data_IF_907710660826
#
_entry.id   IF_907710660826
#
_cell.length_a   1.000
_cell.length_b   1.000
_cell.length_c   1.000
_cell.angle_alpha   90.00
_cell.angle_beta   90.00
_cell.angle_gamma   90.00
#
_symmetry.space_group_name_H-M   'P 1'
#
loop_
_entity.id
_entity.type
_entity.pdbx_description
1 polymer ?
#
# COMPACT_ATOMS: atom_id res chain seq x y z
N UNK A 1 9.91 -6.11 24.07
CA UNK A 1 10.62 -6.61 22.84
C UNK A 1 10.92 -5.05 22.16
N UNK A 2 12.12 -4.95 21.23
CA UNK A 2 12.15 -3.40 20.66
C UNK A 2 12.52 -3.48 19.23
N UNK A 3 11.59 -2.82 18.80
CA UNK A 3 11.22 -2.97 17.25
C UNK A 3 11.67 -2.08 15.93
N UNK A 4 12.55 -1.68 15.64
CA UNK A 4 13.13 -0.31 14.90
C UNK A 4 12.66 -0.80 13.28
N UNK A 5 11.66 0.15 13.35
CA UNK A 5 11.19 0.41 11.63
C UNK A 5 11.74 1.68 10.81
N UNK A 6 12.44 1.58 9.83
CA UNK A 6 12.77 2.65 8.96
C UNK A 6 11.93 3.20 7.73
N UNK A 7 10.98 3.64 7.75
CA UNK A 7 10.32 4.46 6.74
C UNK A 7 10.02 4.94 6.40
N UNK A 8 10.66 6.39 5.52
CA UNK A 8 11.48 7.33 5.11
C UNK A 8 9.80 8.20 4.78
N UNK A 9 9.07 7.67 3.77
CA UNK A 9 8.05 8.31 3.90
C UNK A 9 7.07 9.09 4.73
N UNK A 10 7.11 8.58 6.02
CA UNK A 10 6.47 8.74 7.19
C UNK A 10 6.18 9.90 7.41
N UNK A 11 5.00 11.39 7.50
CA UNK A 11 5.06 12.07 7.96
C UNK A 11 5.50 13.02 6.81
N UNK A 12 5.52 13.12 5.73
CA UNK A 12 6.15 13.54 4.04
C UNK A 12 5.16 13.07 3.01
N UNK A 13 4.90 11.79 3.12
CA UNK A 13 3.88 11.17 2.04
C UNK A 13 2.93 10.38 2.60
N UNK A 14 1.71 11.43 1.92
CA UNK A 14 0.03 10.15 2.39
C UNK A 14 0.15 9.25 1.59
N UNK A 15 0.52 8.00 1.42
CA UNK A 15 0.47 6.71 0.75
C UNK A 15 -0.09 5.57 1.85
N UNK A 16 -0.69 4.75 0.96
CA UNK A 16 -1.24 3.28 2.09
C UNK A 16 0.19 2.62 2.54
N UNK A 17 0.90 2.58 1.98
CA UNK A 17 1.72 1.95 3.03
C UNK A 17 2.58 2.44 4.15
N UNK A 18 2.35 3.88 4.09
CA UNK A 18 2.95 4.89 5.17
C UNK A 18 1.67 4.96 6.45
N UNK A 19 0.81 5.01 5.68
CA UNK A 19 -0.23 4.84 6.42
C UNK A 19 -0.26 3.51 7.05
N UNK A 20 -0.13 2.34 6.59
CA UNK A 20 -0.03 1.09 7.01
C UNK A 20 1.03 0.59 8.30
N UNK A 21 2.27 1.00 7.94
CA UNK A 21 3.24 1.07 8.74
C UNK A 21 2.92 2.00 10.10
N UNK A 22 2.43 3.42 10.21
CA UNK A 22 2.01 3.73 11.36
C UNK A 22 1.05 2.94 12.10
N UNK A 23 0.32 2.23 11.51
CA UNK A 23 -1.43 1.95 12.15
C UNK A 23 -0.38 0.50 12.97
N UNK A 24 0.30 -0.27 12.23
CA UNK A 24 0.98 -1.16 12.45
C UNK A 24 2.00 -1.15 13.54
N UNK A 25 2.89 -0.10 14.02
CA UNK A 25 3.52 0.46 14.99
C UNK A 25 2.93 0.43 16.08
N UNK A 26 1.78 1.67 15.95
CA UNK A 26 0.62 1.87 17.35
C UNK A 26 0.05 0.76 17.64
N UNK A 27 -0.42 -0.61 16.65
CA UNK A 27 -0.95 -1.64 16.99
C UNK A 27 -0.57 -2.78 18.05
N UNK A 28 1.17 -2.96 17.50
CA UNK A 28 1.95 -3.75 17.97
C UNK A 28 2.57 -3.54 19.24
N UNK A 29 2.40 -2.05 19.60
CA UNK A 29 2.33 -1.05 20.75
C UNK A 29 1.45 -1.20 21.80
N UNK A 30 0.43 -1.01 21.55
CA UNK A 30 -1.03 -0.69 22.43
C UNK A 30 -0.95 -2.49 22.84
N UNK A 31 -1.37 -3.42 21.71
CA UNK A 31 -2.03 -4.46 21.84
C UNK A 31 -1.16 -5.72 22.37
N UNK A 32 0.74 -5.90 21.73
CA UNK A 32 1.71 -7.10 22.19
C UNK A 32 2.46 -5.82 23.15
N UNK A 33 2.59 -4.91 23.11
CA UNK A 33 3.11 -4.00 24.39
C UNK A 33 4.82 -4.10 23.90
N UNK A 34 4.98 -4.26 22.80
CA UNK A 34 6.39 -3.85 21.86
C UNK A 34 6.77 -2.42 22.46
N UNK A 35 8.07 -2.32 22.37
CA UNK A 35 8.55 -1.00 22.64
C UNK A 35 8.98 -0.49 20.63
N UNK A 36 8.02 0.44 20.22
CA UNK A 36 8.19 0.17 18.64
C UNK A 36 8.98 1.76 18.52
N UNK A 37 9.60 1.54 17.71
CA UNK A 37 10.75 3.04 17.10
C UNK A 37 10.45 3.35 15.83
N UNK A 38 9.60 3.99 15.33
CA UNK A 38 9.89 4.58 13.69
C UNK A 38 10.68 5.31 13.56
N UNK A 39 11.66 5.20 12.25
CA UNK A 39 12.40 5.80 11.93
C UNK A 39 12.31 6.87 10.54
N UNK A 40 11.48 7.93 10.64
CA UNK A 40 10.96 8.82 9.57
C UNK A 40 11.52 10.40 9.55
N UNK A 41 10.96 10.92 8.01
CA UNK A 41 11.58 12.19 7.76
C UNK A 41 10.84 13.19 8.32
N UNK A 42 9.62 13.07 8.49
CA UNK A 42 8.50 14.04 9.17
C UNK A 42 8.01 13.11 10.65
N UNK A 43 6.82 13.61 11.05
CA UNK A 43 6.22 13.79 12.86
C UNK A 43 5.27 12.51 12.24
N UNK A 44 5.34 11.71 13.52
CA UNK A 44 4.38 9.83 13.26
C UNK A 44 3.71 10.21 14.54
N UNK A 45 2.56 10.15 14.77
CA UNK A 45 1.63 9.99 15.88
C UNK A 45 1.95 8.77 16.96
N UNK A 46 3.28 7.52 16.39
CA UNK A 46 3.92 7.02 17.48
C UNK A 46 5.24 7.04 17.83
N UNK A 47 5.88 6.50 18.73
CA UNK A 47 7.45 6.62 19.47
C UNK A 47 7.88 7.42 17.94
N UNK A 48 8.89 7.77 17.35
CA UNK A 48 9.45 8.06 16.55
C UNK A 48 11.08 8.80 16.96
N UNK A 49 11.87 8.50 15.59
CA UNK A 49 13.00 9.57 15.24
C UNK A 49 13.38 10.13 14.01
N UNK A 50 13.49 11.69 14.34
CA UNK A 50 13.56 12.08 13.03
C UNK A 50 15.01 11.64 11.96
N UNK A 51 14.88 11.14 10.79
CA UNK A 51 16.42 10.88 9.99
C UNK A 51 16.43 11.88 9.05
N UNK A 52 17.46 12.13 8.43
CA UNK A 52 17.53 12.41 7.42
C UNK A 52 17.62 11.99 6.11
N UNK A 53 16.95 12.09 4.84
CA UNK A 53 17.33 12.02 3.53
C UNK A 53 17.11 12.49 2.28
N UNK A 54 17.61 12.32 1.53
CA UNK A 54 17.69 13.42 0.06
C UNK A 54 16.45 12.80 -0.56
N UNK A 55 15.15 14.18 -0.39
CA UNK A 55 13.80 13.49 -0.85
C UNK A 55 14.26 13.16 -2.78
N UNK A 56 13.29 12.29 -3.17
CA UNK A 56 12.83 11.78 -4.13
C UNK A 56 12.33 13.28 -5.32
N UNK A 57 11.98 14.54 -4.76
CA UNK A 57 11.52 15.58 -5.67
C UNK A 57 12.72 16.78 -5.52
N UNK A 58 13.97 16.64 -4.89
CA UNK A 58 14.79 17.25 -5.33
C UNK A 58 15.28 17.51 -6.80
N UNK A 59 14.72 19.02 -6.92
CA UNK A 59 15.23 19.40 -8.29
C UNK A 59 16.14 18.56 -8.88
N UNK A 60 17.86 19.03 -8.55
CA UNK A 60 19.16 18.49 -8.66
C UNK A 60 18.80 17.00 -8.97
N UNK A 61 18.74 16.16 -8.16
CA UNK A 61 18.15 14.77 -8.52
C UNK A 61 17.98 13.99 -9.78
N UNK A 62 16.52 15.08 -10.26
CA UNK A 62 15.27 14.41 -11.08
C UNK A 62 15.66 15.19 -12.33
N UNK A 63 16.91 16.02 -12.36
CA UNK A 63 17.25 16.89 -13.38
C UNK A 63 18.63 15.76 -14.33
N UNK A 64 19.64 15.22 -13.38
CA UNK A 64 20.37 14.44 -13.08
C UNK A 64 19.51 13.23 -13.97
N UNK A 65 18.89 12.53 -13.11
CA UNK A 65 17.97 11.73 -13.65
C UNK A 65 17.37 11.73 -15.20
N UNK A 66 17.09 12.91 -15.60
CA UNK A 66 15.99 12.91 -16.19
C UNK A 66 17.07 13.24 -17.68
N UNK A 67 18.36 13.80 -17.87
CA UNK A 67 19.18 14.49 -18.64
C UNK A 67 19.42 13.59 -19.38
N UNK A 68 19.28 12.28 -19.31
CA UNK A 68 19.48 11.29 -20.69
C UNK A 68 18.63 10.04 -20.26
N UNK A 69 18.82 9.85 -21.86
CA UNK A 69 18.02 8.00 -21.55
C UNK A 69 18.83 6.65 -21.61
N UNK A 70 20.02 7.04 -22.04
CA UNK A 70 20.98 6.47 -21.39
C UNK A 70 21.47 6.57 -20.16
N UNK A 71 21.16 7.88 -19.49
CA UNK A 71 21.26 7.89 -18.05
C UNK A 71 20.58 6.90 -16.64
N UNK A 72 18.89 7.51 -17.78
CA UNK A 72 17.62 6.88 -16.51
C UNK A 72 18.35 5.32 -16.76
N UNK A 73 18.24 4.77 -17.78
CA UNK A 73 18.79 3.19 -18.29
C UNK A 73 19.95 2.58 -16.99
N UNK A 74 21.13 3.47 -16.99
CA UNK A 74 22.23 3.04 -16.10
C UNK A 74 21.76 2.81 -14.83
N UNK A 75 20.76 4.39 -14.40
CA UNK A 75 20.56 4.88 -13.56
C UNK A 75 19.31 3.69 -12.83
N UNK A 76 18.72 2.82 -13.24
CA UNK A 76 18.01 2.10 -13.11
C UNK A 76 18.35 0.92 -12.89
N UNK A 77 19.58 0.72 -13.88
CA UNK A 77 19.79 -0.72 -13.90
C UNK A 77 21.39 -0.83 -12.31
N UNK A 78 21.07 0.39 -11.36
CA UNK A 78 22.12 -0.19 -10.71
C UNK A 78 21.39 1.01 -9.22
N UNK A 79 19.83 0.88 -9.40
CA UNK A 79 19.00 0.97 -8.66
C UNK A 79 19.43 2.61 -8.07
N UNK A 80 19.70 3.53 -9.10
CA UNK A 80 20.38 5.04 -8.41
C UNK A 80 19.31 6.10 -8.45
N UNK A 81 17.87 5.41 -9.20
CA UNK A 81 16.82 6.57 -9.21
C UNK A 81 16.69 7.79 -7.90
N UNK A 82 15.83 8.86 -8.37
CA UNK A 82 15.91 9.45 -7.10
C UNK A 82 14.73 8.85 -5.32
N UNK A 83 14.08 7.61 -5.92
CA UNK A 83 13.35 7.28 -4.68
C UNK A 83 14.18 5.92 -4.60
N UNK A 84 15.34 5.39 -4.89
CA UNK A 84 16.61 4.37 -4.18
C UNK A 84 17.41 5.17 -3.36
N UNK A 85 17.75 6.69 -3.94
CA UNK A 85 18.45 7.22 -2.97
C UNK A 85 17.84 7.83 -1.87
N UNK A 86 16.45 8.21 -1.91
CA UNK A 86 16.25 8.54 -0.82
C UNK A 86 15.99 7.86 0.31
N UNK A 87 15.74 6.31 0.18
CA UNK A 87 15.96 5.68 0.51
C UNK A 87 16.98 4.46 1.40
N UNK A 88 18.25 4.71 0.26
CA UNK A 88 20.09 4.68 0.87
C UNK A 88 20.11 6.42 1.77
N UNK A 89 20.43 6.69 1.40
CA UNK A 89 20.28 8.04 2.28
C UNK A 89 19.51 8.44 3.81
N UNK A 90 17.90 7.89 3.69
CA UNK A 90 17.55 7.37 4.78
C UNK A 90 18.07 6.31 5.89
N UNK A 91 18.15 5.22 4.77
CA UNK A 91 18.91 4.18 5.88
C UNK A 91 20.62 4.68 6.39
N UNK A 92 21.14 5.33 5.77
CA UNK A 92 22.85 5.63 6.16
C UNK A 92 22.49 6.54 7.25
N UNK A 93 21.64 7.82 7.67
CA UNK A 93 21.42 8.24 8.51
C UNK A 93 20.35 7.94 9.75
N UNK A 94 19.78 6.92 9.59
CA UNK A 94 19.64 6.00 10.75
C UNK A 94 20.45 4.82 11.37
N UNK A 95 21.59 4.71 10.37
CA UNK A 95 22.44 3.64 10.67
C UNK A 95 23.17 3.95 12.34
N UNK A 96 23.84 5.02 12.34
CA UNK A 96 24.27 5.63 13.83
C UNK A 96 23.07 5.21 15.06
N UNK A 97 21.92 5.40 15.23
CA UNK A 97 21.11 5.74 16.20
C UNK A 97 20.84 3.98 16.37
N UNK A 98 20.47 3.24 15.24
CA UNK A 98 20.26 1.46 15.04
C UNK A 98 21.56 1.06 15.59
N UNK A 99 22.91 1.58 15.48
CA UNK A 99 24.28 0.73 16.24
C UNK A 99 23.94 0.93 17.13
N UNK A 100 24.13 2.10 17.69
CA UNK A 100 24.04 2.43 19.46
C UNK A 100 22.79 1.84 19.79
N UNK A 101 21.72 1.13 19.91
CA UNK A 101 20.32 0.85 20.02
C UNK A 101 20.43 -0.33 20.42
N UNK A 102 19.29 -0.89 20.82
CA UNK A 102 19.33 -2.36 21.35
C UNK A 102 17.93 -2.86 21.15
N UNK A 103 17.97 -2.83 19.59
CA UNK A 103 16.91 -3.18 19.17
C UNK A 103 16.41 -4.66 18.79
N UNK A 104 15.93 -5.32 19.27
CA UNK A 104 15.79 -7.10 19.06
C UNK A 104 15.49 -7.34 17.51
N UNK A 105 14.59 -6.35 16.85
CA UNK A 105 14.44 -6.41 15.50
C UNK A 105 14.70 -5.24 14.35
N UNK A 106 15.15 -5.26 13.43
CA UNK A 106 14.83 -4.63 12.17
C UNK A 106 14.49 -4.45 11.41
N UNK A 107 13.04 -3.48 10.85
CA UNK A 107 12.02 -3.75 9.66
C UNK A 107 12.73 -2.39 8.96
N UNK A 108 13.02 -3.11 7.72
CA UNK A 108 14.24 -2.23 6.80
C UNK A 108 13.09 -1.63 5.70
N UNK A 109 12.78 -0.68 4.93
CA UNK A 109 12.25 -0.29 4.23
C UNK A 109 13.60 0.77 3.50
N UNK A 110 14.47 0.01 2.69
CA UNK A 110 15.88 1.41 2.21
C UNK A 110 16.40 0.68 1.09
N UNK A 111 16.09 -0.03 0.59
CA UNK A 111 16.50 -0.84 -0.82
C UNK A 111 17.94 -1.20 -0.34
N UNK A 112 18.44 -1.59 -1.12
CA UNK A 112 19.83 -2.35 -1.07
C UNK A 112 20.92 -1.62 -0.39
N UNK A 113 21.08 -0.29 -0.13
CA UNK A 113 21.92 -0.22 0.88
C UNK A 113 21.51 -0.07 2.42
N UNK A 114 19.48 -0.44 2.36
CA UNK A 114 18.96 -0.70 3.56
C UNK A 114 19.20 -1.75 4.28
N UNK A 115 19.64 -2.77 3.18
CA UNK A 115 20.10 -4.20 3.10
C UNK A 115 21.62 -4.68 3.88
N UNK A 116 22.06 -3.68 3.50
CA UNK A 116 23.75 -3.53 3.40
C UNK A 116 23.65 -3.25 4.92
N UNK A 117 23.07 -2.02 5.23
CA UNK A 117 23.14 -1.34 6.67
C UNK A 117 22.94 -2.79 7.73
N UNK A 118 21.24 -3.15 7.57
CA UNK A 118 20.95 -4.10 8.52
C UNK A 118 21.67 -5.68 8.42
N UNK A 119 22.24 -6.03 7.27
CA UNK A 119 23.83 -7.15 7.16
C UNK A 119 24.84 -6.75 8.52
N UNK A 120 25.01 -5.41 8.31
CA UNK A 120 26.35 -4.73 9.44
C UNK A 120 25.84 -5.55 10.60
N UNK A 121 24.65 -4.65 11.20
CA UNK A 121 23.58 -4.61 12.27
C UNK A 121 23.44 -6.16 12.63
N UNK A 122 23.27 -7.17 11.54
CA UNK A 122 23.42 -8.76 12.11
C UNK A 122 24.63 -9.06 12.35
N UNK A 123 25.43 -8.76 11.62
CA UNK A 123 27.23 -9.24 11.61
C UNK A 123 27.80 -8.86 13.08
N UNK A 124 27.60 -7.68 13.46
CA UNK A 124 28.57 -7.19 14.63
C UNK A 124 26.96 -7.15 15.62
N UNK A 125 25.89 -7.19 16.00
CA UNK A 125 25.03 -7.15 17.06
C UNK A 125 23.88 -8.42 17.23
N UNK A 126 23.86 -9.05 16.21
CA UNK A 126 22.90 -9.96 16.09
C UNK A 126 21.99 -10.19 15.51
N UNK A 127 21.07 -8.68 14.91
CA UNK A 127 19.94 -8.65 14.89
C UNK A 127 19.40 -8.65 13.63
N UNK A 128 18.59 -9.49 13.80
CA UNK A 128 17.81 -9.56 12.61
C UNK A 128 16.85 -8.40 11.82
N UNK A 129 16.73 -8.74 10.72
CA UNK A 129 15.89 -7.71 9.77
C UNK A 129 15.31 -8.29 8.94
N UNK A 130 13.84 -7.76 8.97
CA UNK A 130 12.91 -7.70 8.39
C UNK A 130 12.37 -7.01 6.94
N UNK A 131 12.30 -7.72 5.55
CA UNK A 131 11.92 -6.64 4.43
C UNK A 131 10.52 -6.65 4.48
N UNK A 132 9.74 -5.81 4.06
CA UNK A 132 8.14 -5.58 3.86
C UNK A 132 7.93 -5.42 2.63
N UNK A 133 7.68 -6.37 1.68
CA UNK A 133 7.51 -5.59 0.19
C UNK A 133 6.32 -4.84 -0.16
N UNK A 134 6.42 -3.88 0.19
CA UNK A 134 5.33 -3.11 -0.09
C UNK A 134 4.69 -3.05 -2.07
N UNK A 135 5.82 -3.70 -3.00
CA UNK A 135 5.70 -3.19 -4.43
C UNK A 135 5.02 -4.46 -4.79
N UNK A 136 4.98 -4.57 -6.17
CA UNK A 136 4.69 -5.76 -7.66
C UNK A 136 6.11 -5.75 -8.15
N UNK A 137 6.67 -5.05 -8.22
CA UNK A 137 7.79 -4.70 -9.15
C UNK A 137 9.11 -6.01 -9.00
N UNK A 138 9.17 -6.94 -9.61
CA UNK A 138 9.49 -8.15 -9.49
C UNK A 138 11.41 -8.28 -9.00
N UNK A 139 11.57 -6.90 -9.99
CA UNK A 139 13.65 -6.46 -9.89
C UNK A 139 13.70 -5.96 -8.55
N UNK A 140 12.91 -4.80 -8.33
CA UNK A 140 12.90 -4.65 -7.06
C UNK A 140 13.44 -5.38 -5.36
N UNK A 141 12.13 -6.10 -5.47
CA UNK A 141 11.89 -6.91 -4.94
C UNK A 141 12.68 -8.18 -4.31
N UNK A 142 12.61 -8.84 -6.02
CA UNK A 142 13.59 -9.50 -5.98
C UNK A 142 14.75 -9.55 -5.61
N UNK A 143 15.39 -8.37 -5.88
CA UNK A 143 17.50 -7.97 -5.77
C UNK A 143 17.10 -7.73 -4.09
N UNK A 144 15.60 -7.00 -3.39
CA UNK A 144 16.10 -6.91 -1.94
C UNK A 144 16.13 -8.17 -1.20
N UNK A 145 15.21 -9.28 -1.65
CA UNK A 145 15.60 -10.28 -1.25
C UNK A 145 16.59 -11.75 -1.31
N UNK A 146 17.27 -11.01 -2.47
CA UNK A 146 18.73 -12.10 -2.03
C UNK A 146 19.73 -11.21 -1.39
N UNK A 147 19.39 -10.35 -0.76
CA UNK A 147 20.34 -9.31 0.81
C UNK A 147 19.86 -10.45 1.41
N UNK A 148 19.17 -11.65 1.39
CA UNK A 148 18.86 -12.69 2.44
C UNK A 148 18.51 -12.13 4.10
N UNK A 149 16.87 -11.13 3.94
CA UNK A 149 16.40 -10.59 4.99
C UNK A 149 16.15 -11.86 5.93
N UNK A 150 16.18 -12.09 7.33
CA UNK A 150 15.59 -13.07 8.20
C UNK A 150 14.48 -13.42 7.60
N UNK A 151 13.69 -12.72 7.31
CA UNK A 151 12.31 -12.24 6.67
C UNK A 151 11.53 -11.93 5.58
N UNK A 152 11.23 -11.84 4.62
CA UNK A 152 10.31 -10.66 3.24
C UNK A 152 8.97 -11.21 3.81
N UNK A 153 8.30 -10.09 4.08
CA UNK A 153 6.88 -10.47 3.93
C UNK A 153 6.26 -9.31 2.75
N UNK A 154 4.96 -10.57 2.60
CA UNK A 154 4.30 -9.83 1.22
C UNK A 154 2.82 -10.11 1.48
N UNK A 155 1.81 -9.83 0.97
CA UNK A 155 0.32 -9.77 1.47
C UNK A 155 0.06 -10.86 0.49
N UNK A 156 0.34 -11.34 -0.28
CA UNK A 156 -0.37 -12.08 -1.01
C UNK A 156 0.71 -13.20 -1.79
N UNK A 157 0.21 -14.81 -1.86
CA UNK A 157 0.78 -15.92 -2.66
C UNK A 157 1.25 -15.93 -3.99
N UNK A 158 0.92 -14.88 -4.42
CA UNK A 158 1.13 -14.19 -5.94
C UNK A 158 2.37 -13.58 -5.79
N UNK A 159 2.87 -12.73 -4.40
CA UNK A 159 3.79 -11.88 -4.41
C UNK A 159 5.02 -12.60 -4.08
N UNK A 160 4.40 -13.84 -2.93
CA UNK A 160 5.06 -15.00 -2.62
C UNK A 160 6.15 -15.43 -4.10
N UNK A 161 5.33 -16.17 -4.22
CA UNK A 161 5.61 -16.88 -5.92
C UNK A 161 6.88 -15.97 -6.74
N UNK A 162 6.26 -14.63 -6.76
CA UNK A 162 6.98 -13.60 -7.76
C UNK A 162 8.98 -13.42 -6.99
N UNK A 163 8.90 -13.23 -5.90
CA UNK A 163 9.51 -13.15 -4.84
C UNK A 163 10.55 -14.72 -4.98
N UNK A 164 10.33 -16.11 -5.06
CA UNK A 164 10.55 -16.98 -4.58
C UNK A 164 11.64 -17.26 -6.18
N UNK A 165 11.00 -16.44 -7.02
CA UNK A 165 10.97 -16.94 -8.88
C UNK A 165 12.63 -16.15 -8.68
N UNK A 166 12.74 -15.06 -8.15
CA UNK A 166 14.13 -14.32 -8.14
C UNK A 166 15.03 -14.39 -7.26
N UNK A 167 14.46 -14.99 -6.26
CA UNK A 167 15.13 -15.62 -4.93
C UNK A 167 14.78 -16.76 -4.49
N UNK A 168 15.10 -17.63 -4.67
CA UNK A 168 14.59 -18.73 -4.25
C UNK A 168 14.96 -19.54 -3.18
N UNK A 169 16.29 -18.46 -2.22
CA UNK A 169 16.55 -19.26 -0.77
C UNK A 169 15.87 -18.19 0.22
N UNK A 170 15.10 -17.34 -0.02
CA UNK A 170 14.85 -16.07 0.19
C UNK A 170 13.95 -16.93 1.78
N UNK A 171 13.48 -16.59 2.52
CA UNK A 171 12.39 -16.86 3.51
C UNK A 171 11.14 -15.56 3.56
N UNK A 172 10.44 -16.24 2.60
CA UNK A 172 9.23 -15.45 2.31
C UNK A 172 8.13 -15.92 3.86
N UNK A 173 6.94 -15.11 3.97
CA UNK A 173 6.06 -14.80 4.99
C UNK A 173 5.00 -14.52 4.15
N UNK A 174 3.70 -14.85 3.90
CA UNK A 174 2.71 -14.07 3.60
C UNK A 174 1.85 -13.75 4.79
N UNK A 175 1.59 -12.40 5.01
CA UNK A 175 0.68 -11.89 6.23
C UNK A 175 0.19 -10.71 5.74
N UNK A 176 -1.34 -11.17 5.11
CA UNK A 176 -2.29 -10.28 4.30
C UNK A 176 -2.86 -9.07 5.13
N UNK A 177 -2.92 -7.92 4.15
CA UNK A 177 -3.20 -6.67 4.87
C UNK A 177 -4.64 -6.87 5.28
N UNK A 178 -5.21 -6.46 6.59
CA UNK A 178 -6.25 -5.56 7.09
C UNK A 178 -6.88 -5.00 7.44
N UNK A 179 -8.38 -4.56 7.52
CA UNK A 179 -9.00 -3.45 7.67
C UNK A 179 -9.76 -3.48 9.36
N UNK A 180 -9.49 -1.95 10.00
CA UNK A 180 -10.28 -2.08 11.10
C UNK A 180 -11.66 -2.24 10.86
N UNK A 181 -12.46 -3.15 11.32
CA UNK A 181 -13.85 -3.53 11.17
C UNK A 181 -14.62 -2.00 11.86
N UNK A 182 -14.02 -1.72 13.08
CA UNK A 182 -14.69 -1.06 14.07
C UNK A 182 -14.83 0.67 13.64
N UNK A 183 -13.98 0.88 12.88
CA UNK A 183 -13.93 2.33 12.04
C UNK A 183 -14.47 2.16 10.55
N UNK A 184 -13.84 1.04 9.74
CA UNK A 184 -14.65 1.19 8.70
C UNK A 184 -16.08 0.14 8.75
N UNK A 185 -17.18 0.48 8.66
CA UNK A 185 -18.63 0.09 9.25
C UNK A 185 -19.98 0.44 7.67
N UNK A 186 -20.63 -0.14 7.95
CA UNK A 186 -21.84 0.15 6.82
C UNK A 186 -22.92 1.06 7.81
N UNK A 187 -22.92 1.38 8.86
CA UNK A 187 -23.57 2.44 9.76
C UNK A 187 -22.70 3.38 10.18
N UNK A 188 -21.29 3.76 9.05
CA UNK A 188 -20.96 4.79 9.60
C UNK A 188 -22.01 6.42 8.94
N UNK A 189 -21.81 7.43 9.50
CA UNK A 189 -22.83 8.31 8.62
C UNK A 189 -22.70 8.98 7.46
N UNK A 190 -23.34 8.58 6.59
CA UNK A 190 -22.66 9.06 5.31
C UNK A 190 -22.96 10.60 4.81
N UNK A 191 -21.80 11.09 4.52
CA UNK A 191 -21.69 12.39 3.85
C UNK A 191 -22.88 12.56 2.70
N UNK A 192 -23.37 13.82 2.86
CA UNK A 192 -23.97 14.82 1.63
C UNK A 192 -23.17 14.53 0.76
N UNK A 193 -24.11 14.14 -0.46
CA UNK A 193 -23.83 14.10 -1.87
C UNK A 193 -24.93 14.54 -2.73
N UNK A 194 -24.82 15.88 -3.08
CA UNK A 194 -25.50 16.83 -4.74
C UNK A 194 -24.99 15.51 -5.76
N UNK A 195 -25.12 14.74 -6.08
CA UNK A 195 -25.04 13.99 -7.08
C UNK A 195 -26.08 13.12 -7.40
N UNK A 196 -26.34 12.73 -8.72
CA UNK A 196 -26.81 11.89 -9.38
C UNK A 196 -26.78 10.53 -8.80
N UNK A 197 -28.05 9.72 -8.96
CA UNK A 197 -27.28 7.74 -8.02
C UNK A 197 -27.38 7.37 -9.69
N UNK A 198 -26.93 6.19 -9.44
CA UNK A 198 -25.94 5.68 -8.93
C UNK A 198 -24.75 6.48 -8.32
N UNK A 199 -23.95 6.25 -7.38
CA UNK A 199 -22.83 6.75 -7.33
C UNK A 199 -21.27 5.41 -6.86
N UNK A 200 -20.59 6.14 -8.33
CA UNK A 200 -19.52 5.12 -8.30
C UNK A 200 -18.08 6.12 -7.42
N UNK A 201 -17.81 5.36 -6.52
CA UNK A 201 -16.43 5.84 -6.16
C UNK A 201 -15.50 5.39 -6.29
N UNK A 202 -14.05 5.76 -6.35
CA UNK A 202 -13.44 5.72 -6.44
C UNK A 202 -11.96 6.72 -5.52
N UNK A 203 -11.23 5.61 -5.09
CA UNK A 203 -10.17 6.30 -4.24
C UNK A 203 -8.50 5.98 -4.32
N UNK A 204 -7.93 7.46 -3.98
CA UNK A 204 -6.48 6.63 -4.32
C UNK A 204 -5.28 7.96 -4.86
N UNK A 205 -4.24 7.86 -4.81
CA UNK A 205 -3.58 8.65 -5.96
C UNK A 205 -3.88 9.11 -7.17
N UNK A 206 -4.38 10.15 -7.64
CA UNK A 206 -4.61 10.37 -9.24
C UNK A 206 -3.08 10.78 -10.03
N UNK A 207 -2.49 9.04 -10.38
CA UNK A 207 -1.73 9.02 -10.98
C UNK A 207 -1.82 7.73 -12.01
N UNK A 208 -0.70 8.10 -13.11
CA UNK A 208 -1.40 6.99 -14.51
C UNK A 208 -1.04 5.38 -13.54
N UNK A 209 -0.59 4.73 -12.75
CA UNK A 209 -0.71 3.97 -12.33
C UNK A 209 -2.54 3.42 -12.21
N UNK A 210 -2.74 4.20 -11.21
CA UNK A 210 -4.05 3.98 -10.33
C UNK A 210 -5.36 4.22 -11.81
N UNK A 211 -5.22 4.96 -12.71
CA UNK A 211 -5.68 5.17 -14.10
C UNK A 211 -7.46 5.79 -13.97
N UNK A 212 -7.37 7.03 -13.43
CA UNK A 212 -8.75 6.85 -13.24
C UNK A 212 -9.20 7.36 -14.07
N UNK A 213 -8.51 8.11 -15.78
CA UNK A 213 -9.30 7.95 -16.61
C UNK A 213 -10.42 6.67 -17.20
N UNK A 214 -10.09 5.55 -16.99
CA UNK A 214 -10.64 4.76 -17.24
C UNK A 214 -12.24 4.72 -16.66
N UNK A 215 -12.25 5.01 -14.82
CA UNK A 215 -13.66 5.37 -14.57
C UNK A 215 -14.33 5.95 -15.57
N UNK A 216 -13.56 7.22 -15.18
CA UNK A 216 -14.30 8.25 -15.82
C UNK A 216 -15.24 7.75 -17.53
N UNK A 217 -14.22 6.97 -18.01
CA UNK A 217 -14.80 6.70 -19.60
C UNK A 217 -16.26 5.39 -19.08
N UNK A 218 -15.81 4.74 -18.27
CA UNK A 218 -16.72 3.54 -18.26
C UNK A 218 -18.37 3.93 -17.24
N UNK A 219 -17.96 4.91 -16.58
CA UNK A 219 -19.39 5.97 -15.53
C UNK A 219 -19.78 6.59 -16.64
N UNK A 220 -19.28 7.44 -17.65
CA UNK A 220 -19.64 7.55 -19.42
C UNK A 220 -20.39 6.95 -19.77
N UNK A 221 -20.71 5.70 -19.81
CA UNK A 221 -21.43 4.72 -20.77
C UNK A 221 -22.36 4.30 -19.79
N UNK A 222 -22.75 4.81 -18.36
CA UNK A 222 -24.03 4.19 -17.85
C UNK A 222 -24.86 5.06 -18.09
N UNK A 223 -26.22 4.35 -17.83
CA UNK A 223 -27.11 5.03 -18.23
C UNK A 223 -27.69 6.50 -17.32
N UNK A 224 -27.33 6.49 -16.29
CA UNK A 224 -27.67 7.27 -15.02
C UNK A 224 -26.19 6.93 -14.14
N UNK A 225 -25.96 8.21 -13.26
CA UNK A 225 -24.83 7.94 -12.18
C UNK A 225 -23.71 9.16 -12.17
N UNK A 226 -22.97 8.97 -11.27
CA UNK A 226 -22.08 10.30 -11.27
C UNK A 226 -20.67 9.38 -10.62
N UNK A 227 -19.58 10.30 -10.77
CA UNK A 227 -18.20 9.53 -10.30
C UNK A 227 -17.52 10.94 -9.07
N UNK A 228 -17.13 10.00 -8.17
CA UNK A 228 -16.71 10.77 -6.95
C UNK A 228 -15.05 10.04 -7.12
N UNK A 229 -14.16 10.66 -7.05
CA UNK A 229 -12.91 10.34 -7.01
C UNK A 229 -12.27 11.07 -5.87
N UNK A 230 -11.40 10.24 -4.49
CA UNK A 230 -11.44 10.87 -3.28
C UNK A 230 -9.38 10.63 -3.83
N UNK A 231 -9.07 11.71 -3.98
CA UNK A 231 -7.19 11.71 -3.94
C UNK A 231 -7.32 12.98 -4.91
N UNK A 232 -5.62 13.05 -4.74
CA UNK A 232 -5.06 13.90 -6.14
C UNK A 232 -3.59 13.64 -6.05
N UNK A 233 -3.40 14.12 -7.35
CA UNK A 233 -1.60 13.54 -8.08
C UNK A 233 -1.90 14.26 -9.44
N UNK A 234 -0.58 13.96 -9.56
CA UNK A 234 0.10 14.36 -10.90
C UNK A 234 -1.23 14.92 -12.10
N UNK A 235 -2.17 14.07 -12.54
CA UNK A 235 -2.83 13.81 -13.42
C UNK A 235 -4.02 14.13 -13.00
N UNK A 236 -4.40 14.83 -11.64
CA UNK A 236 -5.80 15.28 -11.13
C UNK A 236 -6.71 16.45 -11.81
N UNK A 237 -5.71 16.92 -12.75
CA UNK A 237 -6.85 18.09 -13.61
C UNK A 237 -6.47 17.49 -14.73
N UNK A 238 -6.18 16.04 -15.34
CA UNK A 238 -6.61 15.69 -16.83
C UNK A 238 -8.06 15.15 -16.50
N UNK A 239 -7.59 14.50 -15.58
CA UNK A 239 -8.98 13.92 -14.88
C UNK A 239 -10.31 14.26 -15.04
N UNK A 240 -10.30 15.62 -14.10
CA UNK A 240 -11.12 17.08 -13.77
C UNK A 240 -11.66 16.99 -15.20
N UNK A 241 -10.75 17.36 -15.95
CA UNK A 241 -11.39 18.61 -17.47
C UNK A 241 -11.74 16.90 -18.66
N UNK A 242 -11.29 15.61 -18.33
CA UNK A 242 -11.92 14.47 -18.58
C UNK A 242 -13.70 14.21 -18.36
N UNK A 243 -13.32 14.19 -17.00
CA UNK A 243 -14.65 14.01 -16.37
C UNK A 243 -15.43 14.95 -16.61
N UNK A 244 -15.46 15.95 -16.40
CA UNK A 244 -16.10 17.54 -17.06
C UNK A 244 -16.58 17.11 -18.63
N UNK A 245 -15.79 16.83 -19.28
CA UNK A 245 -15.93 16.46 -20.98
C UNK A 245 -17.24 15.58 -20.57
N UNK A 246 -16.99 14.39 -20.29
CA UNK A 246 -17.89 13.16 -20.48
C UNK A 246 -19.37 13.14 -19.73
N UNK A 247 -19.07 13.76 -18.24
CA UNK A 247 -19.91 13.47 -17.56
C UNK A 247 -21.15 14.63 -17.35
N UNK A 248 -20.47 15.36 -17.79
CA UNK A 248 -20.89 16.82 -17.55
C UNK A 248 -21.11 17.45 -16.10
N UNK A 249 -22.08 18.77 -15.60
CA UNK A 249 -22.14 19.21 -14.35
C UNK A 249 -23.24 18.09 -13.77
N UNK A 250 -23.11 18.69 -12.13
CA UNK A 250 -23.31 17.62 -11.31
C UNK A 250 -23.38 16.10 -10.98
N UNK A 251 -22.33 15.42 -12.32
CA UNK A 251 -22.13 13.98 -12.05
C UNK A 251 -20.52 13.78 -11.64
N UNK A 252 -19.57 14.59 -11.56
CA UNK A 252 -18.25 14.46 -11.16
C UNK A 252 -18.47 15.20 -9.61
N UNK A 253 -17.63 14.64 -9.04
CA UNK A 253 -16.67 15.16 -7.75
C UNK A 253 -15.47 14.65 -7.57
N UNK A 254 -14.36 15.66 -7.03
CA UNK A 254 -13.08 15.20 -6.59
C UNK A 254 -12.74 16.12 -5.81
N UNK A 255 -12.20 15.49 -4.41
CA UNK A 255 -12.00 15.95 -2.96
C UNK A 255 -10.97 14.82 -2.56
N UNK A 256 -10.17 15.86 -1.71
CA UNK A 256 -9.00 15.22 -1.12
C UNK A 256 -9.92 15.38 0.67
N UNK A 257 -9.33 13.84 1.22
CA UNK A 257 -10.48 14.11 2.58
C UNK A 257 -9.55 13.03 3.54
N UNK A 258 -9.51 13.64 4.86
CA UNK A 258 -8.83 13.12 5.63
C UNK A 258 -9.51 11.68 5.99
N UNK A 259 -8.29 10.30 6.48
CA UNK A 259 -8.82 9.58 6.27
C UNK A 259 -10.00 9.18 7.21
N UNK A 260 -10.33 9.85 8.09
CA UNK A 260 -11.19 9.98 9.11
C UNK A 260 -12.47 9.86 8.60
N UNK A 261 -12.68 10.81 7.66
CA UNK A 261 -13.77 10.88 6.57
C UNK A 261 -14.11 9.60 5.92
N UNK A 262 -13.25 9.02 4.85
CA UNK A 262 -13.34 8.04 4.75
C UNK A 262 -14.25 6.93 4.56
N UNK A 263 -14.69 6.81 6.21
CA UNK A 263 -16.01 5.51 6.33
C UNK A 263 -17.40 6.20 5.51
N UNK A 264 -17.40 7.46 5.77
CA UNK A 264 -18.78 8.30 5.24
C UNK A 264 -18.87 8.37 3.97
N UNK A 265 -17.45 8.81 3.44
CA UNK A 265 -17.83 8.62 2.17
C UNK A 265 -17.98 7.72 1.45
N UNK A 266 -17.17 6.05 1.53
CA UNK A 266 -17.99 4.89 1.16
C UNK A 266 -19.20 4.24 1.64
N UNK A 267 -19.79 4.61 2.88
CA UNK A 267 -21.06 4.88 3.12
C UNK A 267 -22.14 5.80 2.15
N UNK A 268 -21.67 6.33 1.45
CA UNK A 268 -22.56 7.29 0.77
C UNK A 268 -22.46 6.90 -1.20
N UNK A 269 -22.19 5.93 -0.82
CA UNK A 269 -21.64 5.16 -2.78
C UNK A 269 -22.41 4.40 -3.05
N UNK A 270 -22.83 3.96 -4.01
CA UNK A 270 -23.80 2.58 -4.67
C UNK A 270 -22.56 1.38 -4.86
N UNK A 271 -21.39 2.10 -5.41
CA UNK A 271 -20.21 1.02 -5.79
C UNK A 271 -19.33 1.48 -5.54
N UNK A 272 -17.92 0.35 -5.38
CA UNK A 272 -16.45 1.01 -5.52
C UNK A 272 -15.48 0.21 -6.55
N UNK A 273 -14.89 1.21 -7.11
CA UNK A 273 -13.90 0.79 -7.95
C UNK A 273 -12.58 1.23 -8.18
N UNK A 274 -11.75 0.65 -8.26
CA UNK A 274 -10.34 1.13 -8.63
C UNK A 274 -9.73 0.59 -9.89
N UNK A 275 -9.45 1.05 -10.95
CA UNK A 275 -8.38 0.20 -12.14
C UNK A 275 -6.76 0.42 -12.36
N UNK A 276 -6.40 0.41 -11.10
CA UNK A 276 -5.32 0.31 -10.88
C UNK A 276 -4.28 -0.58 -11.73
N UNK A 277 -3.13 -0.51 -12.33
CA UNK A 277 -2.51 -1.39 -13.09
C UNK A 277 -2.04 -3.04 -12.14
N UNK A 278 -1.62 -2.22 -11.07
CA UNK A 278 -0.91 -3.14 -10.44
C UNK A 278 -1.38 -3.25 -8.53
N UNK A 279 -1.43 -3.90 -7.44
CA UNK A 279 -1.43 -3.69 -6.25
C UNK A 279 -1.27 -4.75 -5.46
N UNK A 280 -0.03 -4.17 -4.64
CA UNK A 280 0.23 -5.53 -3.65
C UNK A 280 -1.15 -5.95 -3.04
N UNK A 281 -2.06 -5.05 -2.58
CA UNK A 281 -3.42 -5.78 -1.81
C UNK A 281 -4.74 -5.10 -2.45
N UNK A 282 -4.45 -3.73 -2.05
CA UNK A 282 -5.85 -3.47 -2.61
C UNK A 282 -6.39 -2.75 -1.35
N UNK A 283 -6.19 -2.24 0.24
CA UNK A 283 -6.73 -1.57 1.43
C UNK A 283 -7.58 -0.75 0.61
N UNK A 284 -8.02 -0.08 -0.39
CA UNK A 284 -9.23 0.33 -0.45
C UNK A 284 -10.10 -0.52 -1.05
N UNK A 285 -10.19 -1.40 -1.01
CA UNK A 285 -11.48 -2.80 -1.42
C UNK A 285 -11.67 -3.21 -0.29
N UNK A 286 -10.77 -3.24 0.52
CA UNK A 286 -11.05 -3.63 1.94
C UNK A 286 -12.35 -2.85 2.73
N UNK A 287 -11.96 -0.91 2.32
CA UNK A 287 -11.94 -0.74 3.26
C UNK A 287 -13.64 -0.21 2.79
N UNK A 288 -13.92 -0.48 1.44
CA UNK A 288 -15.36 -0.18 0.78
C UNK A 288 -16.05 -1.19 0.88
N UNK A 289 -15.59 -2.58 0.81
CA UNK A 289 -16.43 -3.41 1.25
C UNK A 289 -16.38 -4.00 3.05
N UNK A 290 -15.53 -3.50 4.05
CA UNK A 290 -15.91 -3.11 5.20
C UNK A 290 -17.22 -2.13 5.47
N UNK A 291 -17.45 -1.01 4.73
CA UNK A 291 -18.48 -0.05 4.81
C UNK A 291 -20.02 -0.87 3.95
N UNK A 292 -19.83 -2.07 3.63
CA UNK A 292 -20.99 -2.72 2.93
C UNK A 292 -20.85 -2.52 1.08
N UNK A 293 -19.78 -2.02 0.40
CA UNK A 293 -19.80 -1.94 -1.11
C UNK A 293 -19.17 -2.63 -1.81
N UNK A 294 -19.96 -3.21 -2.26
CA UNK A 294 -19.48 -4.16 -3.95
C UNK A 294 -18.77 -3.15 -4.27
N UNK A 295 -17.48 -4.32 -4.87
CA UNK A 295 -16.76 -3.89 -5.98
C UNK A 295 -16.24 -4.48 -7.09
N UNK A 296 -15.51 -3.34 -8.32
CA UNK A 296 -15.33 -3.52 -9.53
C UNK A 296 -14.32 -3.26 -9.43
N UNK A 297 -13.35 -4.81 -9.88
CA UNK A 297 -11.35 -4.34 -10.15
C UNK A 297 -11.36 -4.85 -11.30
N UNK A 298 -9.97 -4.93 -11.85
CA UNK A 298 -9.17 -5.57 -12.44
C UNK A 298 -9.06 -6.85 -12.41
N UNK A 299 -9.08 -8.17 -13.81
CA UNK A 299 -9.15 -9.22 -13.56
C UNK A 299 -7.82 -9.98 -13.68
N UNK A 300 -6.97 -9.74 -12.45
CA UNK A 300 -6.36 -9.90 -11.96
C UNK A 300 -5.96 -11.29 -10.61
N UNK A 301 -4.80 -11.93 -10.29
CA UNK A 301 -4.91 -13.04 -9.36
C UNK A 301 -5.44 -12.15 -7.75
N UNK A 302 -4.72 -11.45 -7.96
CA UNK A 302 -4.40 -10.11 -6.43
C UNK A 302 -6.26 -9.88 -5.96
N UNK A 303 -6.73 -8.87 -7.28
CA UNK A 303 -8.09 -8.49 -7.00
C UNK A 303 -8.67 -10.01 -6.90
N UNK A 304 -8.98 -10.95 -7.71
CA UNK A 304 -9.77 -11.86 -7.22
C UNK A 304 -10.05 -12.49 -6.03
N UNK A 305 -8.36 -12.59 -5.64
CA UNK A 305 -8.19 -12.92 -3.97
C UNK A 305 -9.07 -11.96 -3.16
N UNK A 306 -8.99 -10.25 -2.77
CA UNK A 306 -9.49 -9.44 -2.11
C UNK A 306 -10.87 -9.76 -2.28
N UNK A 307 -11.82 -9.39 -3.55
CA UNK A 307 -12.07 -8.89 -3.99
C UNK A 307 -13.24 -10.13 -3.96
N UNK A 308 -13.05 -11.41 -4.48
CA UNK A 308 -13.58 -12.63 -4.00
C UNK A 308 -15.03 -12.99 -4.61
N UNK A 309 -16.27 -12.72 -3.49
CA UNK A 309 -17.91 -12.87 -4.34
C UNK A 309 -18.23 -11.52 -3.80
N UNK A 310 -17.60 -10.71 -3.45
CA UNK A 310 -18.27 -8.99 -3.24
C UNK A 310 -18.24 -8.18 -3.85
N UNK A 311 -17.93 -8.59 -5.22
CA UNK A 311 -17.85 -7.54 -6.52
C UNK A 311 -17.51 -8.73 -8.18
N UNK A 312 -16.80 -7.58 -8.86
CA UNK A 312 -16.65 -8.27 -9.89
C UNK A 312 -15.24 -7.49 -10.48
N UNK A 313 -14.35 -9.01 -10.47
CA UNK A 313 -13.22 -8.45 -11.57
C UNK A 313 -13.74 -8.48 -13.09
N UNK A 314 -12.88 -8.05 -13.98
CA UNK A 314 -13.11 -7.43 -15.60
C UNK A 314 -12.06 -7.05 -15.84
N UNK A 315 -11.95 -7.12 -17.23
CA UNK A 315 -11.23 -6.09 -18.01
C UNK A 315 -11.04 -4.26 -18.66
N UNK A 316 -10.58 -4.38 -17.40
CA UNK A 316 -11.12 -2.37 -17.09
C UNK A 316 -10.40 -1.86 -18.06
N UNK A 317 -9.58 -2.15 -18.69
CA UNK A 317 -9.19 -1.71 -19.78
C UNK A 317 -9.95 -1.36 -21.24
N UNK A 318 -11.25 -2.46 -21.61
CA UNK A 318 -12.10 -2.35 -22.07
C UNK A 318 -13.30 -1.64 -21.69
N UNK A 319 -13.53 -0.31 -21.99
CA UNK A 319 -14.93 0.81 -21.40
C UNK A 319 -16.07 -0.10 -21.88
N UNK A 320 -16.16 -0.85 -22.10
CA UNK A 320 -17.83 -1.33 -22.60
C UNK A 320 -17.90 -2.41 -21.62
N UNK A 321 -16.97 -3.42 -21.49
CA UNK A 321 -16.51 -4.62 -19.96
C UNK A 321 -16.64 -3.71 -19.02
N UNK A 322 -15.67 -3.00 -18.93
CA UNK A 322 -16.10 -2.25 -17.64
C UNK A 322 -17.14 -1.82 -17.06
N UNK A 323 -18.26 -1.08 -18.36
CA UNK A 323 -19.14 -0.12 -17.67
C UNK A 323 -20.41 -1.44 -17.67
N UNK A 324 -19.98 -2.26 -18.45
CA UNK A 324 -21.17 -3.88 -17.95
C UNK A 324 -20.86 -3.97 -16.80
N UNK A 325 -19.35 -4.18 -15.94
CA UNK A 325 -19.56 -5.13 -14.69
C UNK A 325 -19.62 -3.88 -13.97
N UNK A 326 -19.72 -2.48 -13.56
CA UNK A 326 -20.19 -1.26 -12.98
C UNK A 326 -21.75 -1.36 -12.67
N UNK A 327 -22.55 -1.72 -14.01
CA UNK A 327 -24.19 -1.95 -14.66
C UNK A 327 -24.36 -3.19 -13.70
N UNK A 328 -24.21 -3.82 -13.84
CA UNK A 328 -24.38 -5.16 -13.02
C UNK A 328 -24.05 -5.26 -11.33
N UNK A 329 -23.23 -4.79 -10.98
CA UNK A 329 -22.65 -4.57 -9.69
C UNK A 329 -23.60 -3.33 -9.12
N UNK A 330 -24.58 -2.32 -9.64
CA UNK A 330 -25.47 -1.58 -9.04
C UNK A 330 -26.51 -2.23 -9.31
N UNK A 331 -26.87 -2.96 -9.97
CA UNK A 331 -28.08 -3.62 -10.27
C UNK A 331 -28.34 -4.64 -9.37
N UNK A 332 -27.52 -5.32 -8.79
CA UNK A 332 -27.44 -6.43 -8.03
C UNK A 332 -27.17 -5.99 -6.09
N UNK A 333 -28.63 -6.58 -5.60
CA UNK A 333 -28.50 -6.54 -4.54
C UNK A 333 -27.29 -7.37 -3.72
N UNK A 334 -26.17 -6.53 -2.83
CA UNK A 334 -25.56 -7.30 -2.40
C UNK A 334 -25.30 -7.85 -0.98
N UNK A 335 -26.61 -7.46 -0.23
CA UNK A 335 -26.90 -7.96 1.27
C UNK A 335 -25.68 -7.30 2.35
N UNK A 336 -25.52 -8.41 2.59
CA UNK A 336 -24.40 -8.25 3.49
C UNK A 336 -23.09 -9.02 3.38
N UNK A 337 -22.48 -9.20 1.91
CA UNK A 337 -21.43 -9.84 1.17
C UNK A 337 -20.52 -9.77 0.96
N UNK A 338 -20.66 -8.25 1.14
CA UNK A 338 -19.42 -7.29 0.93
C UNK A 338 -18.66 -7.41 2.39
N UNK A 339 -19.25 -6.56 3.66
CA UNK A 339 -19.08 -6.70 5.09
C UNK A 339 -18.33 -7.85 5.18
N UNK A 340 -19.24 -8.91 4.84
CA UNK A 340 -18.48 -10.81 5.57
C UNK A 340 -17.19 -11.13 4.90
N UNK A 341 -17.07 -10.97 3.44
CA UNK A 341 -15.54 -10.77 2.51
C UNK A 341 -14.54 -9.91 3.17
N UNK A 342 -14.79 -8.83 4.07
CA UNK A 342 -14.18 -7.71 4.63
C UNK A 342 -13.36 -8.13 5.84
N UNK A 343 -14.55 -9.03 6.41
CA UNK A 343 -14.57 -9.78 8.15
C UNK A 343 -13.82 -11.25 7.86
N UNK A 344 -13.11 -11.42 6.61
CA UNK A 344 -11.87 -12.16 6.23
C UNK A 344 -10.47 -11.57 7.12
N UNK A 345 -10.51 -10.64 6.64
CA UNK A 345 -9.30 -9.54 6.79
C UNK A 345 -9.18 -8.71 7.92
N UNK A 346 -9.51 -9.12 9.24
CA UNK A 346 -9.43 -8.13 10.52
C UNK A 346 -7.87 -7.69 10.88
N UNK A 347 -7.51 -6.12 10.82
CA UNK A 347 -6.33 -5.68 11.13
C UNK A 347 -5.64 -6.58 12.12
N UNK A 348 -6.40 -7.14 12.92
CA UNK A 348 -5.79 -7.75 14.22
C UNK A 348 -5.66 -9.03 14.46
N UNK A 349 -5.69 -9.14 13.38
CA UNK A 349 -5.35 -10.67 12.56
C UNK A 349 -3.77 -10.37 11.66
N UNK A 350 -3.91 -9.29 11.08
CA UNK A 350 -2.55 -8.99 11.08
C UNK A 350 -1.12 -8.43 11.73
N UNK A 351 -1.97 -7.80 12.70
CA UNK A 351 -1.31 -7.57 13.91
C UNK A 351 -0.61 -8.42 14.62
N UNK A 352 -1.66 -9.56 14.67
CA UNK A 352 -1.04 -10.58 15.88
C UNK A 352 -0.17 -11.25 15.04
N UNK A 353 -0.37 -11.88 13.72
CA UNK A 353 1.09 -12.10 12.61
C UNK A 353 1.84 -11.74 12.73
N UNK A 354 2.20 -10.45 12.47
CA UNK A 354 3.37 -9.55 12.48
C UNK A 354 3.95 -9.90 13.70
N UNK A 355 3.07 -9.93 15.03
CA UNK A 355 3.70 -9.87 16.28
C UNK A 355 4.35 -11.53 16.98
N UNK A 356 4.00 -12.31 16.03
CA UNK A 356 4.09 -13.63 16.41
C UNK A 356 5.52 -14.00 15.37
N UNK A 357 5.79 -13.16 14.39
CA UNK A 357 6.61 -13.40 13.26
C UNK A 357 8.54 -12.82 14.08
N UNK A 358 7.60 -11.30 15.02
CA UNK A 358 8.94 -11.01 15.63
C UNK A 358 9.52 -11.50 17.06
N UNK A 359 8.20 -12.06 17.73
CA UNK A 359 8.67 -13.51 18.23
C UNK A 359 9.02 -14.19 17.75
N UNK A 360 9.30 -15.10 16.66
CA UNK A 360 9.81 -15.87 16.56
C UNK A 360 11.56 -15.27 16.09
N UNK A 361 11.59 -14.06 15.76
CA UNK A 361 13.06 -13.76 15.33
C UNK A 361 14.08 -13.27 16.54
N UNK A 362 12.86 -12.74 16.96
CA UNK A 362 13.78 -11.95 18.29
C UNK A 362 14.57 -12.98 19.54
N UNK A 363 14.97 -11.94 20.61
CA UNK A 363 15.35 -12.89 22.06
C UNK A 363 14.22 -14.26 21.94
N UNK A 364 14.99 -15.30 22.43
CA UNK A 364 14.36 -16.42 22.58
C UNK A 364 13.74 -17.31 21.95
N UNK A 365 13.38 -16.67 20.55
CA UNK A 365 13.01 -17.74 19.27
C UNK A 365 13.41 -18.74 19.13
N UNK A 366 12.82 -19.87 18.42
CA UNK A 366 14.25 -20.89 18.06
C UNK A 366 14.63 -20.44 16.65
N UNK A 367 15.82 -19.96 16.79
CA UNK A 367 16.88 -20.00 15.57
C UNK A 367 16.45 -21.14 14.51
N UNK A 368 15.76 -20.71 14.04
CA UNK A 368 15.89 -21.62 12.23
C UNK A 368 17.80 -21.72 12.03
N UNK A 369 18.25 -22.76 11.87
CA UNK A 369 19.85 -22.59 11.62
C UNK A 369 19.91 -21.68 10.16
N UNK A 370 20.82 -20.78 10.33
CA UNK A 370 21.10 -19.85 9.15
C UNK A 370 21.87 -20.85 8.08
N UNK A 371 21.50 -20.96 7.04
CA UNK A 371 22.05 -22.22 5.53
C UNK A 371 23.66 -20.99 5.67
N UNK A 372 24.60 -21.59 5.92
CA UNK A 372 26.12 -21.87 6.25
C UNK A 372 26.26 -21.02 5.20
N UNK A 373 27.23 -20.33 5.13
CA UNK A 373 28.20 -19.38 4.23
C UNK A 373 28.74 -20.35 2.57
#
# INVERSE_FOLDING_TARGET
MRIAFVMPGVGVVGRGAEAFVVELCAALNQRHGFEVTLYCRGDAPVPHRRIHALSRDTRWVNALYAATRLGRKVFDTFFLDPLSLEWYTAALSALPSLWRGNDDVVVMEGGLVGAWCCRLLRRFHGVPFVDIAHGQDPKWEGAFARQKPDRVVVFTEAAQRMILERAPQAAVTVIPHGVDLTFFRPDAPPVPLDLQRPVVLTAGAVDAHKRMDLVVEAVARLAAGSLVVLGEGPEAEAVDRLATQRLGAGRYLRRVVPRAEMPGWYTAADCFTLPSKTESFGLTYLEAMACGLACVGPDDEVRRGVIGDAGICCDVTDPAAYAGALAATLERDWETIPRRRAERFPVTATVDAYAELFRELGPGGATAPSPGF
#
